data_IF_804436523131
#
_entry.id   IF_804436523131
#
_cell.length_a   1.000
_cell.length_b   1.000
_cell.length_c   1.000
_cell.angle_alpha   90.00
_cell.angle_beta   90.00
_cell.angle_gamma   90.00
#
_symmetry.space_group_name_H-M   'P 1'
#
loop_
_entity.id
_entity.type
_entity.pdbx_description
1 polymer ?
#
# COMPACT_ATOMS: atom_id res chain seq x y z
N UNK A 1 -37.82 -53.39 1.33
CA UNK A 1 -37.42 -51.77 -0.09
C UNK A 1 -37.56 -50.74 1.24
N UNK A 2 -38.15 -50.51 1.90
CA UNK A 2 -38.56 -49.22 3.35
C UNK A 2 -37.51 -49.07 3.85
N UNK A 3 -36.49 -50.25 4.47
CA UNK A 3 -35.01 -49.96 5.27
C UNK A 3 -33.90 -49.78 4.34
N UNK A 4 -33.95 -50.63 2.76
CA UNK A 4 -32.48 -49.81 2.25
C UNK A 4 -32.65 -48.62 1.70
N UNK A 5 -33.86 -47.86 1.27
CA UNK A 5 -33.77 -46.31 0.91
C UNK A 5 -33.24 -45.74 2.27
N UNK A 6 -33.98 -45.73 3.48
CA UNK A 6 -33.30 -44.95 4.86
C UNK A 6 -31.88 -45.19 4.84
N UNK A 7 -30.92 -46.82 4.48
CA UNK A 7 -29.68 -46.97 4.92
C UNK A 7 -29.07 -45.77 3.31
N UNK A 8 -29.73 -46.49 2.18
CA UNK A 8 -29.02 -45.22 1.07
C UNK A 8 -28.52 -43.83 1.63
N UNK A 9 -29.73 -43.36 2.19
CA UNK A 9 -29.77 -41.93 2.29
C UNK A 9 -29.17 -41.45 3.32
N UNK A 10 -28.76 -42.15 4.67
CA UNK A 10 -28.16 -42.34 5.84
C UNK A 10 -26.32 -41.81 5.26
N UNK A 11 -26.33 -43.00 4.30
CA UNK A 11 -24.89 -43.08 3.59
C UNK A 11 -24.41 -41.93 3.02
N UNK A 12 -25.32 -41.61 1.97
CA UNK A 12 -25.39 -40.35 1.24
C UNK A 12 -24.99 -39.27 1.98
N UNK A 13 -25.79 -38.78 2.81
CA UNK A 13 -25.75 -37.43 4.02
C UNK A 13 -24.57 -37.86 5.00
N UNK A 14 -23.90 -39.00 5.35
CA UNK A 14 -22.83 -39.32 5.93
C UNK A 14 -21.42 -38.94 4.74
N UNK A 15 -21.54 -39.24 3.74
CA UNK A 15 -20.04 -39.04 3.10
C UNK A 15 -20.77 -37.59 2.32
N UNK A 16 -21.51 -36.68 2.25
CA UNK A 16 -21.58 -35.49 2.02
C UNK A 16 -20.49 -34.47 3.69
N UNK A 17 -20.87 -34.96 4.36
CA UNK A 17 -20.53 -34.85 5.67
C UNK A 17 -18.92 -34.88 5.85
N UNK A 18 -18.55 -35.67 5.22
CA UNK A 18 -16.89 -36.68 5.17
C UNK A 18 -16.11 -35.58 4.32
N UNK A 19 -17.21 -35.37 2.95
CA UNK A 19 -16.39 -34.53 1.72
C UNK A 19 -16.27 -33.15 2.23
N UNK A 20 -17.24 -32.31 3.24
CA UNK A 20 -17.32 -31.10 3.42
C UNK A 20 -16.13 -30.95 4.72
N UNK A 21 -15.94 -31.96 5.46
CA UNK A 21 -15.01 -31.97 6.60
C UNK A 21 -13.62 -31.87 5.92
N UNK A 22 -13.45 -32.89 5.46
CA UNK A 22 -11.77 -33.00 4.23
C UNK A 22 -11.41 -31.68 3.62
N UNK A 23 -12.60 -30.98 2.67
CA UNK A 23 -12.93 -29.88 1.90
C UNK A 23 -12.04 -28.73 3.59
N UNK A 24 -13.25 -28.34 3.98
CA UNK A 24 -12.62 -27.71 4.85
C UNK A 24 -11.16 -27.65 5.69
N UNK A 25 -10.65 -29.04 5.90
CA UNK A 25 -9.21 -29.43 6.50
C UNK A 25 -8.19 -28.94 5.52
N UNK A 26 -8.80 -29.18 3.99
CA UNK A 26 -7.90 -29.06 3.26
C UNK A 26 -7.67 -27.78 3.18
N UNK A 27 -8.90 -26.74 2.93
CA UNK A 27 -9.10 -25.29 2.89
C UNK A 27 -8.04 -24.49 4.20
N UNK A 28 -8.27 -24.79 5.37
CA UNK A 28 -7.30 -24.75 6.34
C UNK A 28 -5.83 -24.90 6.18
N UNK A 29 -5.72 -25.91 5.80
CA UNK A 29 -4.25 -26.12 5.59
C UNK A 29 -3.61 -25.32 4.94
N UNK A 30 -4.26 -24.76 3.47
CA UNK A 30 -3.37 -24.15 2.44
C UNK A 30 -3.61 -22.96 2.83
N UNK A 31 -4.41 -22.27 3.68
CA UNK A 31 -4.69 -21.11 4.32
C UNK A 31 -3.45 -20.70 5.29
N UNK A 32 -3.51 -21.71 5.96
CA UNK A 32 -1.81 -21.69 7.16
C UNK A 32 -0.71 -21.51 6.73
N UNK A 33 -0.68 -22.41 4.98
CA UNK A 33 0.68 -22.28 4.74
C UNK A 33 0.59 -21.44 3.66
N UNK A 34 0.10 -20.67 3.49
CA UNK A 34 -0.40 -19.16 2.55
C UNK A 34 0.06 -18.14 4.08
N UNK A 35 -0.31 -17.46 4.91
CA UNK A 35 -0.16 -17.53 5.90
C UNK A 35 1.09 -16.85 6.03
N UNK A 36 1.98 -18.28 6.50
CA UNK A 36 2.94 -18.72 7.20
C UNK A 36 4.31 -18.44 5.85
N UNK A 37 3.93 -18.86 4.77
CA UNK A 37 4.71 -18.28 3.91
C UNK A 37 5.33 -16.16 3.72
N UNK A 38 3.65 -15.94 3.79
CA UNK A 38 3.62 -14.37 3.62
C UNK A 38 4.41 -13.39 4.80
N UNK A 39 4.22 -14.05 5.98
CA UNK A 39 4.56 -13.83 7.43
C UNK A 39 6.19 -13.03 7.11
N UNK A 40 7.03 -13.52 6.78
CA UNK A 40 8.42 -13.48 7.38
C UNK A 40 8.60 -12.25 6.28
N UNK A 41 7.93 -12.33 4.89
CA UNK A 41 8.19 -10.93 4.12
C UNK A 41 7.40 -9.82 4.46
N UNK A 42 6.56 -9.69 5.13
CA UNK A 42 6.24 -8.64 6.19
C UNK A 42 6.64 -7.98 7.21
N UNK A 43 7.44 -8.84 8.16
CA UNK A 43 8.33 -8.33 9.26
C UNK A 43 9.10 -7.52 9.32
N UNK A 44 10.23 -6.59 7.94
CA UNK A 44 10.56 -5.77 7.69
C UNK A 44 9.58 -4.45 7.59
N UNK A 45 8.36 -4.83 6.52
CA UNK A 45 7.71 -3.68 6.66
C UNK A 45 6.44 -2.86 7.98
N UNK A 46 6.57 -3.78 8.39
CA UNK A 46 6.00 -4.24 10.00
C UNK A 46 6.44 -3.23 10.81
N UNK A 47 8.02 -2.60 11.20
CA UNK A 47 8.63 -1.86 11.47
C UNK A 47 8.42 -0.42 10.97
N UNK A 48 8.60 -0.10 9.64
CA UNK A 48 8.59 1.33 8.98
C UNK A 48 7.17 1.28 9.30
N UNK A 49 6.14 0.73 8.63
CA UNK A 49 4.31 1.09 8.43
C UNK A 49 4.04 1.49 9.92
N UNK A 50 4.53 0.78 11.12
CA UNK A 50 4.01 1.24 12.64
C UNK A 50 4.69 2.38 13.41
N UNK A 51 6.46 2.56 12.13
CA UNK A 51 6.51 3.90 12.80
C UNK A 51 5.71 5.41 12.22
N UNK A 52 5.62 4.99 10.78
CA UNK A 52 5.19 5.81 10.11
C UNK A 52 3.97 6.12 10.51
N UNK A 53 2.68 5.17 10.66
CA UNK A 53 1.61 4.78 11.20
C UNK A 53 1.58 5.72 12.93
N UNK A 54 2.21 5.39 13.01
CA UNK A 54 2.06 6.05 14.44
C UNK A 54 2.47 7.49 14.77
N UNK A 55 3.54 7.80 13.61
CA UNK A 55 3.85 9.42 13.95
C UNK A 55 2.53 10.18 12.54
N UNK A 56 1.74 9.74 11.82
CA UNK A 56 0.60 10.20 11.21
C UNK A 56 -0.41 10.14 12.11
N UNK A 57 -0.76 9.32 13.01
CA UNK A 57 -1.85 9.06 14.40
C UNK A 57 -1.30 9.96 15.72
N UNK A 58 -0.34 10.38 15.91
CA UNK A 58 0.37 11.53 16.64
C UNK A 58 -0.06 12.90 16.05
N UNK A 59 0.50 12.96 14.31
CA UNK A 59 -0.10 14.16 13.96
C UNK A 59 -1.15 14.90 13.46
N UNK A 60 -2.00 13.72 13.35
CA UNK A 60 -3.62 13.41 13.14
C UNK A 60 -4.21 14.49 14.76
N UNK A 61 -3.63 13.71 15.90
CA UNK A 61 -4.18 13.81 16.78
C UNK A 61 -3.89 15.37 17.11
N UNK A 62 -2.63 15.83 16.90
CA UNK A 62 -2.07 17.09 17.52
C UNK A 62 -2.99 18.40 16.69
N UNK A 63 -3.16 17.68 14.76
CA UNK A 63 -4.22 18.58 14.52
C UNK A 63 -5.45 18.93 15.12
N UNK A 64 -5.93 18.22 16.13
CA UNK A 64 -6.86 18.70 16.65
C UNK A 64 -8.27 17.07 16.50
N UNK A 65 -7.70 16.13 15.62
CA UNK A 65 -8.46 15.22 15.60
C UNK A 65 -8.90 14.39 16.62
N UNK A 66 -9.55 13.84 16.57
CA UNK A 66 -9.24 12.82 17.58
C UNK A 66 -9.11 11.13 16.90
N UNK A 67 -8.71 9.96 17.47
CA UNK A 67 -8.01 8.63 17.00
C UNK A 67 -8.98 8.27 16.15
N UNK A 68 -10.46 8.56 15.92
CA UNK A 68 -10.94 7.80 15.27
C UNK A 68 -11.06 8.44 13.48
N UNK A 69 -10.10 9.57 12.99
CA UNK A 69 -10.56 9.75 12.11
C UNK A 69 -8.34 9.41 11.65
N UNK A 70 -7.41 9.14 12.05
CA UNK A 70 -6.37 8.40 11.53
C UNK A 70 -7.04 6.47 11.82
N UNK A 71 -7.63 6.15 12.52
CA UNK A 71 -8.23 5.18 12.45
C UNK A 71 -9.03 4.63 11.18
N UNK A 72 -9.91 5.58 10.44
CA UNK A 72 -11.15 4.95 9.91
C UNK A 72 -10.58 5.61 8.26
N UNK A 73 -9.86 6.82 8.31
CA UNK A 73 -8.63 6.83 7.10
C UNK A 73 -7.80 6.26 6.41
N UNK A 74 -7.03 5.27 7.92
CA UNK A 74 -5.75 4.21 7.67
C UNK A 74 -6.80 2.73 6.99
N UNK A 75 -8.30 2.58 7.58
CA UNK A 75 -9.23 1.49 6.98
C UNK A 75 -9.45 1.49 5.46
N UNK A 76 -10.01 3.00 5.27
CA UNK A 76 -10.47 3.25 3.94
C UNK A 76 -10.13 3.69 2.99
N UNK A 77 -8.36 4.78 3.17
CA UNK A 77 -7.82 5.19 2.00
C UNK A 77 -6.56 4.35 1.95
N UNK A 78 -6.04 3.56 2.80
CA UNK A 78 -4.65 2.73 2.84
C UNK A 78 -3.86 3.35 1.70
N UNK A 79 -3.51 4.46 2.23
CA UNK A 79 -2.10 5.42 0.86
C UNK A 79 -1.79 6.63 1.92
N UNK A 80 -0.56 6.14 2.55
CA UNK A 80 0.19 6.97 3.70
C UNK A 80 0.49 8.10 3.65
N UNK A 81 0.97 8.58 2.28
CA UNK A 81 1.11 10.11 2.11
C UNK A 81 -0.03 10.83 1.32
N UNK A 82 -0.60 10.50 0.92
CA UNK A 82 -2.46 11.10 0.62
C UNK A 82 -2.95 10.90 2.14
N UNK A 83 -2.61 10.40 3.35
CA UNK A 83 -3.44 10.30 4.29
C UNK A 83 -2.54 11.81 5.53
N UNK A 84 -1.49 11.83 5.03
CA UNK A 84 -1.07 12.74 5.75
C UNK A 84 -0.96 13.94 4.95
N UNK A 85 -1.15 14.56 3.73
CA UNK A 85 -1.75 15.40 3.04
C UNK A 85 -3.21 16.02 3.53
N UNK A 86 -4.07 14.92 3.70
CA UNK A 86 -5.32 14.92 3.87
C UNK A 86 -5.60 15.78 5.42
N UNK A 87 -4.53 16.01 6.03
CA UNK A 87 -4.82 16.34 7.53
C UNK A 87 -4.93 18.30 6.88
N UNK A 88 -3.85 18.29 6.57
CA UNK A 88 -3.95 20.03 5.55
C UNK A 88 -4.84 20.17 5.01
N UNK A 89 -5.57 19.33 4.46
CA UNK A 89 -6.91 19.29 3.38
C UNK A 89 -8.08 19.87 4.48
N UNK A 90 -7.72 18.96 5.55
CA UNK A 90 -9.17 18.59 6.38
C UNK A 90 -8.85 20.08 7.23
N UNK A 91 -8.18 20.71 7.82
CA UNK A 91 -7.67 21.69 8.53
C UNK A 91 -8.38 23.22 7.42
N UNK A 92 -7.81 23.25 5.99
CA UNK A 92 -7.87 24.09 5.27
C UNK A 92 -9.33 24.12 4.51
N UNK A 93 -9.75 25.05 3.77
CA UNK A 93 -10.85 25.76 2.61
C UNK A 93 -10.85 24.01 1.95
N UNK A 94 -11.80 23.11 1.79
CA UNK A 94 -11.67 21.91 1.38
C UNK A 94 -12.07 22.30 -0.40
N UNK A 95 -11.48 22.29 -1.18
CA UNK A 95 -11.40 22.13 -2.73
C UNK A 95 -11.07 20.76 -3.73
N UNK A 96 -12.31 20.46 -3.89
CA UNK A 96 -12.42 19.37 -4.11
C UNK A 96 -11.70 19.07 -5.60
N UNK A 97 -11.37 19.81 -6.75
CA UNK A 97 -10.50 19.68 -7.83
C UNK A 97 -9.05 19.12 -7.17
N UNK A 98 -8.33 19.87 -6.55
CA UNK A 98 -7.36 20.43 -5.90
C UNK A 98 -7.07 19.10 -5.47
N UNK A 99 -7.82 18.71 -4.09
CA UNK A 99 -7.50 17.37 -3.69
C UNK A 99 -7.38 16.34 -4.70
N UNK A 100 -8.34 16.14 -5.93
CA UNK A 100 -8.84 15.49 -6.73
C UNK A 100 -6.91 15.13 -7.66
N UNK A 101 -6.50 16.26 -8.13
CA UNK A 101 -5.01 16.69 -8.82
C UNK A 101 -4.07 15.87 -7.90
N UNK A 102 -3.81 16.57 -6.50
CA UNK A 102 -2.96 16.14 -5.96
C UNK A 102 -3.19 14.51 -5.25
N UNK A 103 -4.50 14.18 -5.02
CA UNK A 103 -4.46 12.83 -4.59
C UNK A 103 -3.90 12.12 -6.12
N UNK A 104 -4.02 12.39 -7.21
CA UNK A 104 -4.02 11.56 -8.31
C UNK A 104 -2.38 11.52 -8.78
N UNK A 105 -1.91 13.04 -8.57
CA UNK A 105 -0.40 12.83 -8.88
C UNK A 105 0.32 12.00 -7.61
N UNK A 106 0.03 12.15 -6.34
CA UNK A 106 0.85 11.13 -5.47
C UNK A 106 0.93 9.74 -5.94
N UNK A 107 -0.43 9.66 -6.15
CA UNK A 107 -0.38 8.04 -6.18
C UNK A 107 -0.49 7.59 -7.85
N UNK A 108 0.07 8.29 -8.70
CA UNK A 108 0.24 7.90 -10.59
C UNK A 108 1.40 7.21 -10.57
N UNK A 109 2.00 6.98 -9.36
CA UNK A 109 3.10 5.50 -9.39
C UNK A 109 2.15 4.16 -9.24
N UNK A 110 0.69 4.14 -8.51
CA UNK A 110 0.07 3.19 -8.54
C UNK A 110 -0.79 2.20 -9.81
N UNK A 111 -0.75 3.73 -10.66
CA UNK A 111 -1.17 3.03 -12.19
C UNK A 111 0.00 2.16 -12.84
N UNK A 112 0.85 2.79 -12.51
CA UNK A 112 2.19 1.36 -13.36
C UNK A 112 2.55 0.55 -12.26
N UNK A 113 2.20 0.22 -11.16
CA UNK A 113 1.63 -1.05 -10.36
C UNK A 113 0.49 -1.71 -10.50
N UNK A 114 -0.56 -1.30 -11.26
CA UNK A 114 -2.19 -1.74 -11.49
C UNK A 114 -1.28 -2.59 -13.02
N UNK A 115 -0.99 -1.76 -13.31
CA UNK A 115 -0.65 -2.31 -15.19
C UNK A 115 0.50 -3.68 -14.61
N UNK A 116 1.22 -3.99 -14.06
CA UNK A 116 2.31 -5.09 -13.91
C UNK A 116 2.01 -5.60 -13.48
N UNK A 117 1.11 -5.92 -12.95
CA UNK A 117 0.09 -6.77 -11.65
C UNK A 117 -1.18 -7.12 -12.37
N UNK A 118 -1.15 -6.70 -13.74
CA UNK A 118 -2.77 -7.24 -14.11
C UNK A 118 -2.90 -8.41 -14.49
N UNK A 119 -1.93 -9.15 -15.26
CA UNK A 119 -2.03 -11.05 -15.25
C UNK A 119 -1.63 -11.32 -13.58
N UNK A 120 -1.34 -11.31 -13.25
CA UNK A 120 -1.40 -11.46 -11.67
C UNK A 120 -2.47 -11.76 -10.90
N UNK A 121 -2.90 -10.65 -11.29
CA UNK A 121 -4.93 -10.93 -10.39
C UNK A 121 -5.80 -11.35 -11.24
N UNK A 122 -5.41 -12.06 -12.44
CA UNK A 122 -6.45 -12.55 -13.11
C UNK A 122 -6.78 -14.17 -12.67
N UNK A 123 -8.01 -14.32 -12.70
CA UNK A 123 -8.90 -15.83 -11.92
C UNK A 123 -9.00 -15.54 -10.22
N UNK A 124 -8.22 -14.78 -9.61
CA UNK A 124 -8.46 -14.48 -7.94
C UNK A 124 -9.40 -14.11 -7.11
N UNK A 125 -10.70 -13.85 -8.36
CA UNK A 125 -12.11 -13.53 -7.56
C UNK A 125 -12.11 -12.52 -7.26
N UNK A 126 -12.88 -12.78 -5.81
CA UNK A 126 -12.86 -11.64 -4.85
C UNK A 126 -11.75 -10.41 -4.41
N UNK A 127 -10.84 -11.76 -3.99
CA UNK A 127 -9.45 -11.35 -3.69
C UNK A 127 -8.92 -10.28 -4.55
N UNK A 128 -8.75 -10.14 -6.02
CA UNK A 128 -8.81 -9.14 -6.85
C UNK A 128 -9.11 -7.51 -6.20
N UNK A 129 -10.09 -7.63 -6.26
CA UNK A 129 -10.61 -6.27 -5.20
C UNK A 129 -9.75 -5.73 -4.30
N UNK A 130 -9.76 -6.42 -3.32
CA UNK A 130 -8.89 -5.99 -2.00
C UNK A 130 -7.33 -6.12 -2.38
N UNK A 131 -6.71 -6.79 -3.09
CA UNK A 131 -5.62 -6.71 -3.94
C UNK A 131 -5.19 -5.23 -4.30
N UNK A 132 -6.07 -4.85 -5.29
CA UNK A 132 -6.18 -3.55 -5.91
C UNK A 132 -6.13 -2.20 -5.33
N UNK A 133 -7.03 -2.45 -4.21
CA UNK A 133 -7.36 -1.48 -2.98
C UNK A 133 -5.83 -1.07 -2.51
N UNK A 134 -5.50 -2.67 -1.71
CA UNK A 134 -4.17 -2.58 -0.81
C UNK A 134 -3.27 -2.48 -1.14
N UNK A 135 -3.20 -1.89 -2.44
CA UNK A 135 -1.76 -2.03 -3.42
C UNK A 135 -1.15 -0.61 -3.12
N UNK A 136 0.41 -1.06 -2.28
CA UNK A 136 0.97 0.37 -2.27
C UNK A 136 2.84 0.18 -2.49
N UNK A 137 3.58 0.69 -2.32
CA UNK A 137 4.90 0.31 -2.65
C UNK A 137 5.18 -0.58 -1.61
N UNK A 138 5.11 -0.72 -1.19
CA UNK A 138 6.23 -2.35 -0.28
C UNK A 138 5.03 -3.48 -0.63
N UNK A 139 4.22 -3.29 -0.64
CA UNK A 139 3.13 -4.66 -0.90
C UNK A 139 2.95 -4.90 -2.40
N UNK A 140 3.12 -4.21 -3.47
CA UNK A 140 3.97 -4.47 -4.37
C UNK A 140 5.17 -5.00 -4.85
N UNK A 141 6.19 -4.30 -4.23
CA UNK A 141 7.35 -5.11 -4.04
C UNK A 141 7.50 -6.54 -3.95
N UNK A 142 6.55 -6.57 -2.92
CA UNK A 142 6.73 -8.39 -2.18
C UNK A 142 5.75 -9.08 -2.92
N UNK A 143 4.78 -8.66 -3.19
CA UNK A 143 3.94 -9.59 -4.59
C UNK A 143 4.67 -9.41 -5.65
N UNK A 144 4.86 -8.69 -6.25
CA UNK A 144 6.04 -8.59 -7.30
C UNK A 144 7.35 -9.48 -8.01
N UNK A 145 7.95 -9.49 -6.39
CA UNK A 145 9.44 -10.25 -6.55
C UNK A 145 9.45 -11.68 -5.38
N UNK A 146 8.74 -11.83 -4.93
CA UNK A 146 8.80 -13.17 -3.87
C UNK A 146 8.98 -14.01 -4.69
N UNK A 147 9.43 -15.01 -3.81
CA UNK A 147 10.40 -16.52 -4.46
C UNK A 147 8.88 -17.58 -3.91
N UNK A 148 7.51 -17.44 -4.17
CA UNK A 148 6.46 -18.11 -3.74
C UNK A 148 6.60 -19.75 -4.11
N UNK A 149 6.59 -20.67 -3.11
CA UNK A 149 6.65 -22.21 -3.15
C UNK A 149 5.70 -22.64 -4.15
N UNK A 150 5.64 -23.50 -4.93
CA UNK A 150 5.31 -24.26 -5.41
C UNK A 150 3.58 -24.89 -4.53
N UNK A 151 3.86 -25.29 -3.51
CA UNK A 151 2.50 -25.79 -2.58
C UNK A 151 2.01 -24.79 -1.88
N UNK A 152 2.38 -23.59 -2.46
CA UNK A 152 1.57 -22.47 -1.46
C UNK A 152 1.02 -21.62 -3.11
N UNK A 153 -0.65 -21.31 -2.35
CA UNK A 153 -1.71 -20.52 -3.65
C UNK A 153 -1.14 -19.32 -3.30
N UNK A 154 -0.92 -18.60 -4.21
CA UNK A 154 -0.28 -17.57 -4.48
C UNK A 154 -1.37 -16.65 -4.11
N UNK A 155 -2.37 -16.62 -4.29
CA UNK A 155 -3.66 -15.70 -4.56
C UNK A 155 -3.64 -15.07 -2.89
N UNK A 156 -3.58 -16.57 -2.14
CA UNK A 156 -3.98 -16.41 -0.76
C UNK A 156 -2.59 -15.79 -0.31
N UNK A 157 -1.70 -15.85 -0.71
CA UNK A 157 -0.10 -15.68 -0.02
C UNK A 157 -0.27 -13.54 -0.58
N UNK A 158 -0.38 -13.39 -1.91
CA UNK A 158 -0.52 -12.15 -2.16
C UNK A 158 -1.72 -11.18 -0.92
N UNK A 159 -2.88 -12.22 -0.62
CA UNK A 159 -4.09 -11.67 0.61
C UNK A 159 -3.01 -11.48 1.27
N UNK A 160 -2.40 -12.49 1.96
CA UNK A 160 -1.84 -12.16 3.42
C UNK A 160 -1.46 -10.91 3.35
N UNK A 161 -0.02 -10.80 2.43
CA UNK A 161 0.82 -10.31 2.16
C UNK A 161 -0.09 -8.22 2.27
N UNK A 162 -1.14 -8.45 1.65
CA UNK A 162 -1.51 -6.55 1.42
C UNK A 162 -2.36 -6.77 2.94
N UNK A 163 -2.95 -7.56 3.39
CA UNK A 163 -3.63 -7.68 4.97
C UNK A 163 -2.87 -7.55 5.86
N UNK A 164 -1.28 -7.76 5.82
CA UNK A 164 -0.71 -7.67 6.97
C UNK A 164 0.01 -6.49 6.95
N UNK A 165 0.31 -6.14 5.79
CA UNK A 165 0.32 -4.61 5.90
C UNK A 165 -0.86 -3.43 6.26
N UNK A 166 -2.30 -3.67 5.98
CA UNK A 166 -2.98 -2.81 5.95
C UNK A 166 -3.05 -3.14 7.46
N UNK A 167 -3.22 -4.05 8.09
CA UNK A 167 -3.11 -4.33 9.80
C UNK A 167 -2.08 -3.13 10.13
N UNK A 168 -1.14 -3.54 10.09
CA UNK A 168 0.13 -2.38 10.87
C UNK A 168 0.10 -1.41 10.34
N UNK A 169 -0.26 -0.95 9.41
CA UNK A 169 -0.48 0.64 8.96
C UNK A 169 -1.83 1.09 9.96
N UNK A 170 -2.55 0.72 9.25
CA UNK A 170 -4.08 0.46 10.61
C UNK A 170 -4.18 0.07 12.14
N UNK A 171 -2.78 -0.18 12.41
CA UNK A 171 -2.75 -0.74 13.86
C UNK A 171 -1.69 0.72 14.70
N UNK A 172 -1.02 0.82 14.01
CA UNK A 172 0.24 1.99 14.16
C UNK A 172 -0.54 3.60 14.02
N UNK A 173 -1.45 3.72 12.89
CA UNK A 173 -1.87 4.94 12.78
C UNK A 173 -3.19 5.31 13.98
N UNK A 174 -4.01 4.04 14.61
CA UNK A 174 -4.53 4.22 15.82
C UNK A 174 -4.58 4.35 17.31
N UNK A 175 -2.82 3.66 17.52
CA UNK A 175 -2.18 3.88 18.45
C UNK A 175 -1.47 5.10 18.64
N UNK A 176 -1.16 5.89 17.39
CA UNK A 176 -0.87 7.22 17.29
C UNK A 176 -1.71 8.14 17.89
N UNK A 177 -2.65 8.14 16.98
CA UNK A 177 -4.28 8.61 17.79
C UNK A 177 -4.47 9.06 18.83
N UNK A 178 -4.48 7.39 19.88
CA UNK A 178 -4.73 7.29 21.36
C UNK A 178 -3.32 8.24 21.52
N UNK A 179 -2.29 7.60 21.77
CA UNK A 179 -1.20 8.09 22.47
C UNK A 179 -0.76 9.15 22.23
N UNK A 180 -1.43 10.30 20.96
CA UNK A 180 -1.28 11.55 20.96
C UNK A 180 -1.80 12.33 21.84
N UNK A 181 -3.08 12.20 22.27
CA UNK A 181 -3.65 12.39 23.25
C UNK A 181 -3.05 12.67 24.86
N UNK A 182 -1.93 11.12 24.76
CA UNK A 182 -1.49 11.47 26.13
C UNK A 182 -0.33 11.98 26.06
N UNK A 183 0.32 12.16 25.12
CA UNK A 183 1.62 12.88 24.75
C UNK A 183 1.34 14.05 25.13
N UNK A 184 1.47 15.20 25.58
CA UNK A 184 1.76 16.75 24.98
C UNK A 184 3.25 17.17 24.70
N UNK A 185 3.05 16.71 23.50
CA UNK A 185 4.57 17.31 22.44
C UNK A 185 4.19 19.00 22.12
N UNK A 186 5.24 19.48 22.14
CA UNK A 186 5.48 21.01 21.34
C UNK A 186 5.41 20.75 20.12
N UNK A 187 4.35 21.49 19.55
CA UNK A 187 4.12 21.34 18.19
C UNK A 187 4.97 21.63 17.13
N UNK A 188 5.96 22.66 17.77
CA UNK A 188 7.30 22.98 16.34
C UNK A 188 7.70 22.18 16.07
N UNK A 189 7.99 21.66 14.54
CA UNK A 189 8.43 20.41 14.07
C UNK A 189 7.42 19.60 13.72
N UNK A 190 6.42 19.77 13.74
CA UNK A 190 4.92 18.51 13.34
C UNK A 190 4.93 19.26 11.38
N UNK A 191 5.15 19.90 11.10
CA UNK A 191 4.61 20.41 9.93
C UNK A 191 6.60 20.23 8.94
N UNK A 192 7.38 19.77 9.72
CA UNK A 192 8.39 18.96 8.71
C UNK A 192 8.52 17.15 8.86
N UNK A 193 7.47 16.83 9.51
CA UNK A 193 7.23 15.71 9.32
C UNK A 193 6.56 14.75 8.21
N UNK A 194 5.94 15.72 7.10
CA UNK A 194 6.25 15.20 6.11
C UNK A 194 7.11 15.58 5.14
N UNK A 195 7.76 16.38 5.76
CA UNK A 195 8.79 16.67 4.49
C UNK A 195 9.89 15.46 4.86
N UNK A 196 10.52 15.10 6.40
CA UNK A 196 11.42 13.97 6.59
C UNK A 196 10.55 13.04 5.59
N UNK A 197 9.44 12.72 6.06
CA UNK A 197 8.89 10.77 5.37
C UNK A 197 8.94 11.48 3.95
N UNK A 198 9.34 12.38 3.40
CA UNK A 198 9.05 12.21 1.72
C UNK A 198 10.53 12.41 1.40
N UNK A 199 11.57 13.04 1.96
CA UNK A 199 12.96 12.77 2.26
C UNK A 199 13.56 11.30 2.48
N UNK A 200 12.55 10.85 3.19
CA UNK A 200 13.11 9.20 3.60
C UNK A 200 12.86 8.38 2.40
N UNK A 201 11.61 8.45 1.56
CA UNK A 201 11.23 7.52 0.77
C UNK A 201 11.76 8.35 -0.38
N UNK A 202 12.26 9.14 -1.07
CA UNK A 202 13.24 9.40 -2.25
C UNK A 202 14.70 9.09 -1.46
N UNK A 203 15.11 9.17 -0.44
CA UNK A 203 16.51 8.50 0.13
C UNK A 203 16.43 6.74 0.16
N UNK A 204 15.49 6.09 0.39
CA UNK A 204 15.44 4.75 0.23
C UNK A 204 14.76 4.22 -1.18
N UNK A 205 14.31 5.34 -2.31
CA UNK A 205 14.51 4.31 -3.57
C UNK A 205 15.86 5.23 -4.28
N UNK A 206 16.59 6.27 -3.58
CA UNK A 206 18.16 6.63 -3.77
C UNK A 206 18.86 5.07 -3.86
N UNK A 207 18.98 4.67 -2.52
CA UNK A 207 19.75 3.80 -2.28
C UNK A 207 19.59 2.29 -3.08
N UNK A 208 18.15 2.20 -3.30
CA UNK A 208 17.80 0.74 -3.49
C UNK A 208 18.10 0.84 -5.22
N UNK A 209 18.42 2.02 -5.87
CA UNK A 209 18.58 2.07 -7.22
C UNK A 209 19.81 2.22 -7.14
N UNK A 210 20.61 1.41 -8.36
CA UNK A 210 21.92 1.62 -8.92
C UNK A 210 22.16 2.83 -10.30
N UNK A 211 20.92 2.90 -10.99
CA UNK A 211 20.97 4.18 -11.77
C UNK A 211 20.32 5.32 -11.02
N UNK A 212 20.90 6.33 -10.77
CA UNK A 212 20.46 7.57 -10.53
C UNK A 212 19.57 8.67 -11.38
N UNK A 213 20.07 8.31 -12.79
CA UNK A 213 19.49 9.15 -13.87
C UNK A 213 17.97 9.85 -14.12
N UNK A 214 17.25 8.61 -13.46
CA UNK A 214 15.87 9.53 -13.11
C UNK A 214 15.77 10.31 -12.38
N UNK A 215 16.68 9.94 -11.06
CA UNK A 215 16.01 10.42 -9.48
C UNK A 215 16.62 12.08 -9.83
N UNK A 216 17.94 11.94 -10.69
CA UNK A 216 18.26 13.65 -10.82
C UNK A 216 17.51 14.25 -12.21
N UNK A 217 17.16 13.57 -12.98
CA UNK A 217 16.65 14.34 -13.62
C UNK A 217 15.11 14.94 -13.50
N UNK A 218 13.98 13.97 -12.31
CA UNK A 218 13.27 14.50 -11.22
C UNK A 218 13.66 15.64 -10.60
N UNK A 219 14.37 15.57 -9.88
CA UNK A 219 14.99 16.84 -9.26
C UNK A 219 15.13 18.03 -9.90
N UNK A 220 16.58 17.88 -11.12
CA UNK A 220 16.61 19.00 -12.23
C UNK A 220 15.23 19.45 -12.59
N UNK A 221 14.09 18.98 -12.93
CA UNK A 221 12.94 19.72 -13.64
C UNK A 221 12.19 20.29 -12.55
N UNK A 222 11.95 19.67 -11.55
CA UNK A 222 11.56 20.33 -10.18
C UNK A 222 12.09 21.67 -9.76
N UNK A 223 13.33 22.05 -9.59
CA UNK A 223 13.81 22.59 -9.37
C UNK A 223 13.74 23.61 -10.30
N UNK A 224 14.05 23.57 -11.69
CA UNK A 224 13.63 24.49 -13.42
C UNK A 224 11.61 24.83 -12.71
N UNK A 225 10.93 24.23 -12.90
CA UNK A 225 9.58 24.61 -12.70
C UNK A 225 9.66 25.15 -10.90
N UNK A 226 9.92 25.28 -10.51
CA UNK A 226 10.08 26.02 -8.84
C UNK A 226 10.52 27.20 -8.75
N UNK A 227 11.88 27.12 -9.91
CA UNK A 227 12.15 28.92 -10.69
C UNK A 227 10.70 29.34 -11.16
N UNK A 228 10.55 28.58 -12.56
CA UNK A 228 9.59 29.41 -13.38
C UNK A 228 7.76 29.23 -12.83
N UNK A 229 7.90 28.76 -12.56
CA UNK A 229 6.17 28.93 -11.46
C UNK A 229 5.96 29.45 -10.59
N UNK A 230 7.21 29.53 -9.10
CA UNK A 230 6.93 29.68 -8.34
C UNK A 230 6.13 28.58 -6.92
N UNK A 231 6.53 28.64 -5.82
CA UNK A 231 6.17 27.46 -5.05
C UNK A 231 4.95 27.23 -4.90
N UNK A 232 3.78 28.00 -4.90
CA UNK A 232 2.14 28.03 -4.89
C UNK A 232 1.95 26.93 -6.24
N UNK A 233 2.11 27.01 -7.58
CA UNK A 233 2.18 26.49 -9.10
C UNK A 233 2.96 25.54 -9.33
N UNK A 234 4.02 24.85 -8.84
CA UNK A 234 4.86 24.18 -9.57
C UNK A 234 4.60 22.71 -9.44
N UNK A 235 4.32 22.20 -8.58
CA UNK A 235 3.99 20.62 -8.83
C UNK A 235 3.68 20.17 -9.80
N UNK A 236 2.58 20.93 -10.08
CA UNK A 236 1.93 20.53 -11.34
C UNK A 236 2.28 20.50 -12.66
N UNK A 237 2.71 21.56 -13.01
CA UNK A 237 3.97 21.46 -14.34
C UNK A 237 5.10 20.43 -14.11
N UNK A 238 5.56 20.71 -13.08
CA UNK A 238 7.46 19.88 -12.55
C UNK A 238 6.43 18.17 -13.28
N UNK A 239 5.15 17.80 -12.51
CA UNK A 239 5.16 16.31 -12.54
C UNK A 239 4.93 15.80 -13.80
N UNK A 240 3.95 16.82 -14.49
CA UNK A 240 3.62 16.57 -16.32
C UNK A 240 4.63 17.00 -16.99
N UNK A 241 6.00 17.64 -17.21
CA UNK A 241 7.15 17.83 -17.16
C UNK A 241 7.77 16.16 -17.03
N UNK A 242 7.92 16.54 -15.66
CA UNK A 242 8.55 14.40 -15.33
C UNK A 242 7.91 13.04 -16.11
N UNK A 243 6.61 13.19 -15.97
CA UNK A 243 6.13 12.34 -16.80
C UNK A 243 6.42 11.99 -18.21
N UNK A 244 6.48 13.14 -18.91
CA UNK A 244 6.63 13.44 -20.46
C UNK A 244 8.02 13.15 -20.72
N UNK A 245 9.22 13.78 -19.61
CA UNK A 245 10.30 13.56 -19.91
C UNK A 245 11.27 11.81 -20.23
N UNK A 246 10.83 11.35 -18.81
CA UNK A 246 10.66 10.44 -18.65
C UNK A 246 9.87 9.09 -19.39
N UNK A 247 8.79 9.21 -19.84
CA UNK A 247 8.18 8.46 -20.93
C UNK A 247 8.91 8.74 -22.42
N UNK A 248 9.31 9.39 -22.81
CA UNK A 248 9.99 9.48 -23.90
C UNK A 248 11.24 8.92 -23.96
N UNK A 249 12.33 9.07 -22.90
CA UNK A 249 13.38 8.39 -22.21
C UNK A 249 13.44 7.09 -21.93
N UNK A 250 11.83 6.46 -21.67
CA UNK A 250 11.59 5.21 -21.09
C UNK A 250 12.96 3.97 -22.06
N UNK A 251 12.82 3.76 -23.35
CA UNK A 251 13.38 3.22 -24.06
C UNK A 251 15.10 3.24 -23.93
N UNK A 252 15.59 4.83 -24.25
CA UNK A 252 17.27 4.51 -23.55
C UNK A 252 17.74 4.35 -21.86
N UNK A 253 16.80 4.41 -20.76
CA UNK A 253 16.73 4.17 -19.46
C UNK A 253 16.94 2.77 -19.33
N UNK A 254 15.98 2.13 -19.73
CA UNK A 254 15.33 0.89 -19.85
C UNK A 254 17.35 -0.20 -20.59
N UNK A 255 17.60 0.33 -21.37
CA UNK A 255 18.57 -0.34 -22.05
C UNK A 255 19.68 -0.41 -21.51
N UNK A 256 19.71 0.61 -20.49
CA UNK A 256 21.07 1.50 -19.46
C UNK A 256 20.86 0.48 -18.44
N UNK A 257 20.09 0.28 -17.98
CA UNK A 257 19.55 -0.64 -16.65
C UNK A 257 19.59 -2.39 -17.31
N UNK A 258 19.49 -2.17 -18.28
CA UNK A 258 19.51 -3.99 -18.50
C UNK A 258 21.05 -4.34 -19.01
N UNK A 259 22.04 -3.76 -18.91
CA UNK A 259 23.38 -3.46 -19.68
C UNK A 259 23.86 -4.10 -18.20
N UNK A 260 23.64 -3.80 -17.08
CA UNK A 260 24.33 -3.62 -15.88
C UNK A 260 23.98 -4.68 -14.97
#
# INVERSE_FOLDING_TARGET
LEKEGSLFHFLAVRREQMNSKNNMKTRSTMLKRAFTAAFPYTIPIFAGFWFLGITYGIYMNVSGFGFWYPMLMSITIFAGSVEFLTVDMLLGAFHPLQAFAMTLMINARHLFYGISMLDEFRGLGWKRIYLIFGMCDETFSINYTAAIPEDVDKGWFMFFVTLLNHIYWFSGATLGGIFGSLIHFDTEGLDFVMTAMFVVIFLEQWLKEKDHTSSLMGLGISLICLIVFGADSFIIPAMLAILVVLSLLRQPLEKRGAVR
#
